data_IF_556156072974
#
_entry.id   IF_556156072974
#
_cell.length_a   1.000
_cell.length_b   1.000
_cell.length_c   1.000
_cell.angle_alpha   90.00
_cell.angle_beta   90.00
_cell.angle_gamma   90.00
#
_symmetry.space_group_name_H-M   'P 1'
#
loop_
_entity.id
_entity.type
_entity.pdbx_description
1 polymer ?
#
# COMPACT_ATOMS: atom_id res chain seq x y z
N UNK A 1 -14.90 -10.12 -14.42
CA UNK A 1 -14.30 -9.82 -12.87
C UNK A 1 -13.39 -8.79 -13.17
N UNK A 2 -13.31 -7.43 -12.56
CA UNK A 2 -13.06 -6.40 -12.15
C UNK A 2 -12.32 -6.56 -10.63
N UNK A 3 -11.22 -5.71 -10.45
CA UNK A 3 -10.67 -5.81 -9.17
C UNK A 3 -10.07 -4.19 -8.89
N UNK A 4 -10.47 -3.67 -7.94
CA UNK A 4 -9.98 -2.11 -8.14
C UNK A 4 -10.33 -1.35 -8.79
N UNK A 5 -9.46 -0.63 -9.25
CA UNK A 5 -9.59 0.01 -10.71
C UNK A 5 -10.59 -0.66 -11.62
N UNK A 6 -10.32 -2.10 -11.98
CA UNK A 6 -11.21 -3.17 -13.15
C UNK A 6 -12.75 -2.64 -12.32
N UNK A 7 -13.02 -2.23 -11.20
CA UNK A 7 -14.84 -2.21 -11.00
C UNK A 7 -14.81 -1.13 -11.09
N UNK A 8 -13.98 -0.07 -11.40
CA UNK A 8 -15.05 1.35 -11.93
C UNK A 8 -14.92 1.25 -13.82
N UNK A 9 -13.71 0.29 -14.43
CA UNK A 9 -13.82 0.27 -15.79
C UNK A 9 -15.19 -0.35 -15.91
N UNK A 10 -15.38 -1.85 -15.01
CA UNK A 10 -16.91 -2.34 -15.03
C UNK A 10 -18.32 -1.38 -14.81
N UNK A 11 -17.97 -1.11 -13.90
CA UNK A 11 -18.85 0.11 -13.83
C UNK A 11 -19.57 0.84 -15.17
N UNK A 12 -18.51 1.50 -15.84
CA UNK A 12 -18.66 2.46 -16.82
C UNK A 12 -18.71 1.39 -18.12
N UNK A 13 -17.90 0.11 -18.64
CA UNK A 13 -18.74 -0.48 -19.05
C UNK A 13 -20.31 -1.09 -19.59
N UNK A 14 -20.62 -1.73 -18.14
CA UNK A 14 -22.31 -2.11 -18.05
C UNK A 14 -22.83 -0.87 -18.30
N UNK A 15 -22.68 0.27 -17.94
CA UNK A 15 -23.21 1.55 -18.26
C UNK A 15 -23.56 1.95 -19.98
N UNK A 16 -22.67 2.22 -20.22
CA UNK A 16 -22.26 1.97 -21.87
C UNK A 16 -23.03 1.06 -23.06
N UNK A 17 -22.59 -0.23 -22.39
CA UNK A 17 -22.72 -1.58 -23.34
C UNK A 17 -23.82 -2.07 -22.35
N UNK A 18 -24.97 -1.94 -21.92
CA UNK A 18 -25.61 -2.96 -20.83
C UNK A 18 -26.00 -4.17 -21.57
N UNK A 19 -26.17 -3.94 -22.76
CA UNK A 19 -26.33 -5.29 -23.83
C UNK A 19 -25.65 -6.42 -23.27
N UNK A 20 -24.29 -6.04 -23.76
CA UNK A 20 -23.05 -6.72 -23.76
C UNK A 20 -22.79 -7.70 -22.68
N UNK A 21 -23.46 -7.26 -21.52
CA UNK A 21 -23.18 -8.08 -19.99
C UNK A 21 -23.91 -8.64 -19.37
N UNK A 22 -23.75 -9.96 -19.60
CA UNK A 22 -24.24 -11.31 -18.85
C UNK A 22 -24.10 -11.68 -17.63
N UNK A 23 -22.86 -10.99 -16.99
CA UNK A 23 -22.64 -11.33 -15.56
C UNK A 23 -21.33 -11.02 -15.63
N UNK A 24 -21.05 -9.95 -14.36
CA UNK A 24 -19.82 -9.48 -13.89
C UNK A 24 -19.75 -9.42 -12.48
N UNK A 25 -18.03 -9.83 -11.85
CA UNK A 25 -18.25 -9.87 -10.64
C UNK A 25 -17.41 -8.40 -10.54
N UNK A 26 -17.37 -7.75 -9.43
CA UNK A 26 -16.81 -6.53 -9.03
C UNK A 26 -15.94 -6.79 -7.41
N UNK A 27 -14.69 -6.75 -7.00
CA UNK A 27 -14.10 -6.64 -6.08
C UNK A 27 -13.56 -5.95 -5.85
N UNK A 28 -13.94 -5.19 -4.69
CA UNK A 28 -12.78 -3.71 -3.92
C UNK A 28 -12.80 -2.55 -4.50
N UNK A 29 -14.24 -1.99 -4.21
CA UNK A 29 -15.44 -1.88 -5.23
C UNK A 29 -14.39 0.04 -5.13
N UNK A 30 -14.20 0.39 -6.67
CA UNK A 30 -13.94 1.93 -6.35
C UNK A 30 -15.33 2.56 -7.01
N UNK A 31 -15.27 3.59 -6.42
CA UNK A 31 -16.52 4.76 -6.53
C UNK A 31 -16.85 5.38 -7.92
N UNK A 32 -17.34 5.06 -8.81
CA UNK A 32 -16.99 5.64 -9.99
C UNK A 32 -18.00 7.02 -10.00
N UNK A 33 -18.69 7.21 -9.29
CA UNK A 33 -19.06 8.83 -9.18
C UNK A 33 -18.94 9.18 -7.94
N UNK A 34 -17.82 8.91 -7.74
CA UNK A 34 -17.40 9.66 -6.07
C UNK A 34 -16.70 10.67 -6.27
N UNK A 35 -16.82 11.55 -5.33
CA UNK A 35 -16.55 12.94 -5.40
C UNK A 35 -14.86 13.19 -5.94
N UNK A 36 -13.98 14.36 -5.20
CA UNK A 36 -12.52 14.31 -5.86
C UNK A 36 -12.15 13.41 -5.66
N UNK A 37 -10.79 13.22 -6.65
CA UNK A 37 -10.35 12.42 -6.51
C UNK A 37 -9.09 13.14 -4.83
N UNK A 38 -8.95 13.90 -4.62
CA UNK A 38 -9.11 13.89 -2.58
C UNK A 38 -9.86 12.92 -2.26
N UNK A 39 -10.96 13.06 -2.43
CA UNK A 39 -11.73 12.34 -1.10
C UNK A 39 -11.57 10.52 -1.61
N UNK A 40 -11.70 10.43 -2.53
CA UNK A 40 -11.13 9.01 -3.01
C UNK A 40 -10.28 8.41 -2.36
N UNK A 41 -8.65 9.57 -2.02
CA UNK A 41 -7.55 9.25 -1.59
C UNK A 41 -7.64 9.18 -0.05
N UNK A 42 -8.29 10.08 0.15
CA UNK A 42 -8.76 10.30 2.02
C UNK A 42 -9.48 9.03 2.38
N UNK A 43 -10.32 8.54 1.84
CA UNK A 43 -11.13 7.34 1.78
C UNK A 43 -9.99 6.11 2.25
N UNK A 44 -9.03 5.69 1.35
CA UNK A 44 -7.90 4.84 0.90
C UNK A 44 -7.24 4.99 2.40
N UNK A 45 -6.66 6.18 2.48
CA UNK A 45 -6.16 6.33 3.75
C UNK A 45 -6.71 5.90 4.92
N UNK A 46 -7.42 6.48 5.22
CA UNK A 46 -8.96 5.78 6.12
C UNK A 46 -8.63 3.91 6.40
N UNK A 47 -9.37 3.43 5.47
CA UNK A 47 -8.58 2.40 5.24
C UNK A 47 -7.46 1.72 5.55
N UNK A 48 -6.82 1.72 5.34
CA UNK A 48 -5.75 1.50 5.82
C UNK A 48 -5.08 1.88 6.78
N UNK A 49 -5.47 2.79 7.41
CA UNK A 49 -5.09 3.51 9.15
C UNK A 49 -6.21 2.62 9.73
N UNK A 50 -7.16 2.00 9.47
CA UNK A 50 -8.07 0.72 10.14
C UNK A 50 -7.46 -0.49 9.88
N UNK A 51 -6.89 -0.57 8.92
CA UNK A 51 -6.44 -2.06 8.87
C UNK A 51 -4.57 -2.25 9.56
N UNK A 52 -4.17 -0.67 9.53
CA UNK A 52 -3.25 -0.82 10.39
C UNK A 52 -3.20 -0.90 11.97
N UNK A 53 -4.74 -0.17 12.72
CA UNK A 53 -5.16 -0.32 14.22
C UNK A 53 -5.52 -1.96 14.10
N UNK A 54 -5.72 -2.35 13.42
CA UNK A 54 -6.33 -4.01 13.75
C UNK A 54 -5.08 -4.72 13.65
N UNK A 55 -3.88 -4.63 12.68
CA UNK A 55 -2.51 -5.15 12.94
C UNK A 55 -1.81 -4.89 13.93
N UNK A 56 -2.12 -4.02 14.59
CA UNK A 56 -1.34 -3.33 15.82
C UNK A 56 -1.93 -4.26 16.82
N UNK A 57 -3.16 -4.35 16.86
CA UNK A 57 -4.14 -4.91 18.46
C UNK A 57 -4.05 -6.21 17.71
N UNK A 58 -3.71 -6.75 16.99
CA UNK A 58 -3.27 -8.47 16.32
C UNK A 58 -1.86 -8.49 17.19
N UNK A 59 -0.91 -7.79 16.61
CA UNK A 59 0.14 -7.93 17.63
C UNK A 59 0.64 -7.89 19.00
N UNK A 60 -0.07 -6.43 19.23
CA UNK A 60 -0.22 -6.51 20.70
C UNK A 60 -0.60 -8.16 22.06
N UNK A 61 -1.88 -8.34 21.18
CA UNK A 61 -2.51 -9.22 21.78
C UNK A 61 -1.71 -10.54 21.15
N UNK A 62 -0.84 -11.36 20.43
CA UNK A 62 -0.47 -12.35 19.75
C UNK A 62 1.18 -12.50 20.47
N UNK A 63 1.17 -13.44 21.28
CA UNK A 63 2.06 -13.80 21.82
C UNK A 63 3.55 -14.40 20.83
N UNK A 64 3.39 -15.03 19.73
CA UNK A 64 3.96 -14.81 18.43
C UNK A 64 4.58 -13.92 17.51
N UNK A 65 4.05 -12.52 18.02
CA UNK A 65 4.10 -11.64 17.04
C UNK A 65 5.53 -11.30 17.19
N UNK A 66 6.68 -11.08 16.09
CA UNK A 66 7.75 -10.95 16.58
C UNK A 66 8.02 -8.81 17.37
N UNK A 67 7.12 -8.22 16.58
CA UNK A 67 7.09 -6.82 16.72
C UNK A 67 5.87 -6.62 17.98
N UNK A 68 5.97 -7.48 18.60
CA UNK A 68 4.92 -7.18 19.93
C UNK A 68 5.51 -5.99 21.23
N UNK A 69 4.83 -5.94 21.93
CA UNK A 69 4.87 -4.37 22.66
C UNK A 69 3.51 -3.96 23.64
N UNK A 70 3.54 -3.13 24.23
CA UNK A 70 2.46 -2.64 24.73
C UNK A 70 2.30 -0.97 23.93
N UNK A 71 2.57 -0.73 22.92
CA UNK A 71 1.97 0.52 21.86
C UNK A 71 2.83 0.39 20.89
N UNK A 72 2.48 -0.71 20.37
CA UNK A 72 2.48 -1.06 18.80
C UNK A 72 3.00 -0.09 17.47
N UNK A 73 1.92 0.89 17.92
CA UNK A 73 2.56 2.34 16.98
C UNK A 73 2.81 2.95 17.07
N UNK A 74 3.09 3.40 18.36
CA UNK A 74 4.23 4.19 18.84
C UNK A 74 5.74 3.13 18.72
N UNK A 75 5.73 2.58 18.92
CA UNK A 75 7.62 1.84 18.02
C UNK A 75 7.79 1.89 17.03
N UNK A 76 5.97 1.32 16.05
CA UNK A 76 6.05 1.31 14.59
C UNK A 76 6.96 2.85 14.32
N UNK A 77 6.48 4.02 14.77
CA UNK A 77 6.35 5.65 14.27
C UNK A 77 7.72 5.59 15.28
N UNK A 78 8.87 5.18 16.17
CA UNK A 78 10.09 5.28 16.34
C UNK A 78 10.88 4.47 15.20
N UNK A 79 10.66 3.74 14.66
CA UNK A 79 11.56 2.77 13.78
C UNK A 79 11.45 3.98 12.41
N UNK A 80 10.40 4.50 12.37
CA UNK A 80 10.23 5.08 10.88
C UNK A 80 11.15 6.32 11.00
N UNK A 81 10.68 7.11 11.97
CA UNK A 81 11.56 8.20 12.26
C UNK A 81 13.20 7.95 12.35
N UNK A 82 13.78 6.74 12.84
CA UNK A 82 14.72 6.19 12.72
C UNK A 82 15.25 6.19 11.84
N UNK A 83 14.28 5.37 10.63
CA UNK A 83 15.16 4.60 9.09
C UNK A 83 14.78 6.54 8.09
N UNK A 84 14.37 7.44 8.79
CA UNK A 84 14.62 8.64 7.89
C UNK A 84 15.54 9.16 8.44
N UNK A 85 16.54 9.16 9.48
CA UNK A 85 17.24 10.18 10.14
C UNK A 85 18.54 9.38 10.05
N UNK A 86 18.47 8.14 9.64
CA UNK A 86 19.56 7.00 9.38
C UNK A 86 19.00 5.79 9.04
N UNK A 87 18.70 5.41 7.88
CA UNK A 87 19.00 4.71 7.00
C UNK A 87 19.81 3.32 7.15
N UNK A 88 19.05 2.14 6.82
CA UNK A 88 19.80 1.07 6.78
C UNK A 88 20.42 0.75 5.25
N UNK A 89 21.50 0.34 5.36
CA UNK A 89 22.17 0.15 3.94
C UNK A 89 22.79 -1.49 4.05
N UNK A 90 22.12 -2.18 2.85
CA UNK A 90 22.06 -3.69 2.87
C UNK A 90 23.54 -3.90 2.45
N UNK A 91 23.69 -5.36 2.38
CA UNK A 91 25.21 -6.12 1.86
C UNK A 91 25.43 -6.08 0.09
N UNK A 92 23.94 -5.64 -0.64
CA UNK A 92 23.71 -5.63 -1.51
C UNK A 92 23.86 -3.53 -1.85
N UNK A 93 24.16 -3.05 -1.06
CA UNK A 93 24.06 -1.46 -1.22
C UNK A 93 22.67 -0.93 -1.41
N UNK A 94 21.76 -1.30 -1.57
CA UNK A 94 20.58 -0.91 -1.73
C UNK A 94 20.32 -0.21 0.23
N UNK A 95 19.42 0.94 -0.38
CA UNK A 95 18.89 1.54 1.06
C UNK A 95 17.87 1.42 1.90
N UNK A 96 17.59 1.42 2.27
CA UNK A 96 16.36 0.83 3.13
C UNK A 96 15.67 2.02 4.04
N UNK A 97 15.05 2.73 3.81
CA UNK A 97 14.91 3.90 4.59
C UNK A 97 12.97 3.95 5.12
N UNK A 98 12.88 5.59 5.84
CA UNK A 98 11.11 5.72 6.10
C UNK A 98 10.38 5.03 4.61
N UNK A 99 10.54 5.37 3.80
CA UNK A 99 9.59 5.50 2.22
C UNK A 99 9.67 3.59 2.02
N UNK A 100 10.71 2.72 2.08
CA UNK A 100 10.54 1.61 2.69
C UNK A 100 9.44 0.43 3.15
N UNK A 101 10.09 1.19 4.88
CA UNK A 101 9.15 0.86 5.59
C UNK A 101 7.42 1.02 5.67
N UNK A 102 7.51 2.34 4.75
CA UNK A 102 5.81 2.12 4.73
C UNK A 102 5.05 2.10 3.73
N UNK A 103 5.78 1.76 2.24
CA UNK A 103 5.68 0.54 1.37
C UNK A 103 5.40 -0.76 1.85
N UNK A 104 6.64 -1.18 2.25
CA UNK A 104 6.37 -2.98 3.27
C UNK A 104 5.31 -3.00 3.79
N UNK A 105 4.89 -1.64 5.16
CA UNK A 105 3.60 -1.80 5.83
C UNK A 105 2.40 -1.68 5.00
N UNK A 106 2.39 -0.93 4.04
CA UNK A 106 0.46 -0.67 3.33
C UNK A 106 1.08 -2.26 2.25
N UNK A 107 2.02 -3.03 1.65
CA UNK A 107 1.86 -3.97 1.23
C UNK A 107 1.55 -5.32 2.37
N UNK A 108 2.30 -5.38 3.42
CA UNK A 108 1.50 -6.28 3.86
C UNK A 108 0.49 -5.81 4.77
N UNK A 109 -0.63 -5.02 4.90
CA UNK A 109 -1.89 -4.81 5.20
C UNK A 109 -3.10 -5.19 4.55
N UNK A 110 -2.76 -5.66 3.03
CA UNK A 110 -3.57 -6.15 1.54
C UNK A 110 -3.94 -7.72 2.93
N UNK A 111 -3.26 -8.40 3.52
CA UNK A 111 -3.27 -9.57 4.06
C UNK A 111 -3.00 -9.99 5.07
N UNK A 112 -3.93 -10.21 5.96
CA UNK A 112 -3.70 -10.70 7.61
C UNK A 112 -3.09 -11.98 7.53
N UNK A 113 -2.84 -13.02 6.61
CA UNK A 113 -1.49 -14.07 6.29
C UNK A 113 -0.11 -13.14 6.37
N UNK A 114 -0.12 -12.08 5.90
CA UNK A 114 1.37 -11.42 5.76
C UNK A 114 1.74 -10.52 6.76
N UNK A 115 0.82 -10.00 7.74
CA UNK A 115 1.17 -10.02 9.07
C UNK A 115 2.43 -10.11 9.66
N UNK A 116 1.96 -11.42 10.70
CA UNK A 116 3.76 -12.02 10.90
C UNK A 116 4.52 -11.71 10.58
N UNK A 117 4.65 -11.94 8.91
CA UNK A 117 5.75 -11.45 7.95
C UNK A 117 6.66 -10.01 8.02
N UNK A 118 5.17 -8.81 8.07
CA UNK A 118 5.56 -7.55 8.60
C UNK A 118 6.20 -7.45 10.09
N UNK A 119 5.51 -7.95 11.10
CA UNK A 119 6.38 -7.85 12.37
C UNK A 119 8.06 -8.65 12.47
N UNK A 120 7.73 -9.40 11.72
CA UNK A 120 9.33 -10.06 11.93
C UNK A 120 10.46 -9.06 10.75
N UNK A 121 9.67 -8.48 9.90
CA UNK A 121 10.88 -7.39 8.91
C UNK A 121 10.64 -6.18 9.96
N UNK A 122 9.77 -5.94 10.43
CA UNK A 122 10.49 -4.42 11.35
C UNK A 122 10.72 -5.00 12.59
N UNK A 123 10.99 -5.95 13.58
CA UNK A 123 11.54 -6.44 14.51
C UNK A 123 12.97 -6.90 13.96
N UNK A 124 13.40 -7.05 12.68
CA UNK A 124 14.89 -7.08 12.17
C UNK A 124 15.38 -5.66 12.23
N UNK A 125 14.59 -4.98 11.09
CA UNK A 125 15.02 -3.73 10.63
C UNK A 125 15.17 -2.66 12.27
N UNK A 126 14.96 -3.22 13.58
CA UNK A 126 15.25 -2.49 14.73
C UNK A 126 16.65 -2.91 14.94
N UNK A 127 16.94 -3.43 15.04
CA UNK A 127 18.50 -4.53 14.78
C UNK A 127 19.56 -4.25 13.74
N UNK A 128 19.07 -3.28 12.62
CA UNK A 128 19.81 -2.70 11.28
C UNK A 128 19.69 -3.68 10.15
N UNK A 129 18.70 -4.80 10.34
CA UNK A 129 18.22 -5.79 9.01
C UNK A 129 16.71 -5.36 8.23
N UNK A 130 16.95 -4.53 7.07
CA UNK A 130 16.29 -4.17 6.19
C UNK A 130 15.41 -5.26 5.23
N UNK A 131 16.36 -5.88 5.28
CA UNK A 131 16.36 -6.91 3.90
C UNK A 131 14.54 -7.48 3.82
N UNK A 132 13.93 -7.86 5.22
CA UNK A 132 13.06 -7.78 4.93
C UNK A 132 11.92 -7.23 4.82
N UNK A 133 11.69 -5.44 5.18
CA UNK A 133 10.79 -4.66 4.59
C UNK A 133 11.38 -4.69 3.33
N UNK A 134 12.55 -4.40 2.99
CA UNK A 134 12.84 -4.44 1.05
C UNK A 134 12.35 -5.59 0.50
N UNK A 135 12.11 -6.51 0.98
CA UNK A 135 11.62 -7.48 0.08
C UNK A 135 10.13 -7.71 0.22
N UNK A 136 9.24 -7.18 1.14
CA UNK A 136 7.81 -6.82 1.01
C UNK A 136 7.63 -5.98 0.01
N UNK A 137 8.77 -4.76 0.59
CA UNK A 137 8.25 -3.12 -0.95
C UNK A 137 8.49 -3.39 -2.15
N UNK A 138 9.75 -4.41 -2.63
CA UNK A 138 9.98 -5.03 -3.58
C UNK A 138 9.06 -5.98 -4.58
N UNK A 139 8.30 -6.82 -3.85
CA UNK A 139 6.94 -7.02 -4.38
C UNK A 139 5.99 -6.71 -4.50
N UNK A 140 5.60 -5.91 -3.35
CA UNK A 140 4.26 -5.01 -4.10
C UNK A 140 4.86 -4.04 -5.17
N UNK A 141 5.91 -3.70 -5.47
CA UNK A 141 6.45 -2.53 -6.76
C UNK A 141 6.29 -3.85 -7.93
N UNK A 142 6.95 -5.06 -7.78
CA UNK A 142 6.85 -5.68 -8.87
C UNK A 142 8.52 -5.76 -9.42
N UNK A 143 9.38 -5.54 -8.05
CA UNK A 143 10.57 -5.71 -8.63
C UNK A 143 11.22 -6.92 -9.03
N UNK A 144 11.42 -7.28 -10.15
CA UNK A 144 12.64 -8.45 -10.56
C UNK A 144 13.33 -8.98 -9.65
N UNK A 145 14.11 -10.12 -10.16
CA UNK A 145 15.69 -10.16 -9.32
C UNK A 145 16.80 -9.34 -10.14
N UNK A 146 16.80 -9.46 -11.51
CA UNK A 146 17.48 -8.75 -12.08
C UNK A 146 17.45 -6.91 -12.04
N UNK A 147 16.77 -6.42 -11.02
CA UNK A 147 16.48 -5.65 -10.63
C UNK A 147 15.49 -4.85 -11.62
N UNK A 148 15.23 -5.21 -12.83
CA UNK A 148 13.80 -4.00 -13.37
C UNK A 148 12.50 -4.48 -12.67
N UNK A 149 11.49 -3.59 -13.34
CA UNK A 149 10.15 -3.71 -12.26
C UNK A 149 9.07 -3.93 -13.34
N UNK A 150 8.16 -4.62 -12.81
CA UNK A 150 6.89 -5.23 -13.47
C UNK A 150 6.66 -3.56 -14.14
N UNK A 151 5.48 -3.81 -15.51
CA UNK A 151 4.83 -2.47 -16.01
C UNK A 151 3.85 -2.24 -15.11
N UNK A 152 3.29 -2.68 -14.04
CA UNK A 152 2.13 -2.35 -13.24
C UNK A 152 1.67 -0.85 -13.04
N UNK A 153 3.27 -0.81 -11.92
CA UNK A 153 3.11 0.67 -11.24
C UNK A 153 3.31 1.85 -12.77
N UNK A 154 3.83 1.42 -13.13
CA UNK A 154 4.13 2.50 -14.74
C UNK A 154 2.92 2.87 -15.41
N UNK A 155 1.88 1.75 -15.77
CA UNK A 155 0.94 1.38 -16.32
C UNK A 155 -0.36 2.71 -15.43
N UNK A 156 0.26 2.60 -14.04
CA UNK A 156 -1.19 3.02 -13.15
C UNK A 156 -1.38 4.59 -13.37
N UNK A 157 -0.52 5.85 -13.54
CA UNK A 157 -0.59 6.76 -13.68
C UNK A 157 -0.76 7.28 -15.27
N UNK A 158 -0.77 6.58 -16.39
CA UNK A 158 -1.31 6.54 -17.76
C UNK A 158 -2.52 5.85 -17.53
N UNK A 159 -2.94 5.41 -16.94
CA UNK A 159 -4.44 4.74 -16.88
C UNK A 159 -5.05 5.52 -15.82
N UNK A 160 -4.54 5.99 -14.95
CA UNK A 160 -5.65 7.39 -14.64
C UNK A 160 -5.68 8.40 -14.90
N UNK A 161 -4.68 9.01 -15.65
CA UNK A 161 -4.90 9.94 -16.33
C UNK A 161 -5.70 9.73 -17.76
N UNK A 162 -5.70 8.67 -18.35
CA UNK A 162 -6.33 8.39 -19.43
C UNK A 162 -7.95 8.38 -19.41
N UNK A 163 -8.20 8.33 -17.99
CA UNK A 163 -9.65 7.77 -17.37
C UNK A 163 -9.91 8.91 -17.10
N UNK A 164 -9.51 10.21 -17.44
CA UNK A 164 -10.46 11.26 -16.62
C UNK A 164 -10.03 11.74 -15.64
N UNK A 165 -9.64 10.57 -14.59
CA UNK A 165 -9.37 11.13 -13.05
C UNK A 165 -8.19 12.03 -13.12
N UNK A 166 -8.28 12.95 -13.07
CA UNK A 166 -7.44 14.12 -13.61
C UNK A 166 -6.99 14.64 -12.11
N UNK A 167 -5.74 14.63 -11.29
CA UNK A 167 -5.89 15.68 -10.49
C UNK A 167 -6.26 17.39 -11.03
N UNK A 168 -7.20 17.84 -11.00
CA UNK A 168 -7.58 18.86 -10.39
C UNK A 168 -6.29 19.55 -9.88
N UNK A 169 -5.98 20.33 -11.06
CA UNK A 169 -4.99 21.54 -9.56
C UNK A 169 -5.45 22.08 -8.72
N UNK A 170 -4.85 22.46 -7.39
CA UNK A 170 -5.40 23.20 -6.39
C UNK A 170 -6.22 24.34 -7.29
N UNK A 171 -7.60 24.70 -6.73
CA UNK A 171 -8.24 26.08 -7.02
C UNK A 171 -7.12 26.92 -6.69
N UNK A 172 -6.19 27.29 -6.08
CA UNK A 172 -5.49 27.77 -5.39
C UNK A 172 -4.30 27.39 -5.38
N UNK A 173 -2.86 28.03 -6.07
CA UNK A 173 -1.66 27.35 -6.58
C UNK A 173 -0.53 28.05 -5.04
N UNK A 174 -1.51 28.68 -4.09
CA UNK A 174 -0.81 29.43 -3.44
C UNK A 174 -1.48 28.86 -1.94
N UNK A 175 -2.33 27.81 -1.69
CA UNK A 175 -3.18 27.53 -0.61
C UNK A 175 -1.97 25.95 -0.43
#
# INVERSE_FOLDING_TARGET
LGISYGTYLGAVYATLFPERVRAMALDSAYEPNGDSVEEQYLTQIVGFEGAFDDWAAWCEGEATCAFTGTDVPARWDALRLQLDEQPITNAEGRVINQSTLDVATSAALYSESDWPVLADALAAAENGDGDGLLGLADAYKGRNPDGTFDTLFQSIGIIECASGIEQQPPDDPEA
#
